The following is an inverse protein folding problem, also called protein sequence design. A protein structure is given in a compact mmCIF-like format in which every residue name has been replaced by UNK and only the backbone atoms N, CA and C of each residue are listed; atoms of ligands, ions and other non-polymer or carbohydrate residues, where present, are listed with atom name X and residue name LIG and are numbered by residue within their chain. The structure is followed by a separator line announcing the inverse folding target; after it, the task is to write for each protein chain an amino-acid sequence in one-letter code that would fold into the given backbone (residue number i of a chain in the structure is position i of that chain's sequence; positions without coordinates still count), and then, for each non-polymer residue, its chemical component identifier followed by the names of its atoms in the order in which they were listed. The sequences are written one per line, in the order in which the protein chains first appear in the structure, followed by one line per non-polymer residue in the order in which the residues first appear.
data_IF_384215867262
#
_entry.id   IF_384215867262
#
_cell.length_a   1.000
_cell.length_b   1.000
_cell.length_c   1.000
_cell.angle_alpha   90.00
_cell.angle_beta   90.00
_cell.angle_gamma   90.00
#
_symmetry.space_group_name_H-M   'P 1'
#
loop_
_entity.id
_entity.type
_entity.pdbx_description
1 polymer ?
#
# COMPACT_ATOMS: atom_id res chain seq x y z
N UNK A 1 11.22 -24.34 1.68
CA UNK A 1 9.73 -22.73 2.31
C UNK A 1 9.39 -22.35 1.33
N UNK A 2 8.06 -22.59 1.45
CA UNK A 2 7.48 -21.95 0.45
C UNK A 2 6.94 -20.31 0.28
N UNK A 3 7.58 -19.76 0.74
CA UNK A 3 7.88 -18.05 0.72
C UNK A 3 6.88 -16.98 0.84
N UNK A 4 5.78 -17.66 1.74
CA UNK A 4 4.84 -17.39 3.08
C UNK A 4 5.38 -16.85 3.82
N UNK A 5 5.04 -15.23 4.40
CA UNK A 5 5.13 -15.05 6.00
C UNK A 5 3.59 -15.65 6.52
N UNK A 6 3.92 -15.74 7.80
CA UNK A 6 2.70 -15.75 8.53
C UNK A 6 1.71 -15.11 8.39
N UNK A 7 0.49 -15.24 8.09
CA UNK A 7 -0.60 -14.32 8.42
C UNK A 7 -0.68 -13.72 9.90
N UNK A 8 -0.65 -12.36 10.19
CA UNK A 8 -1.24 -11.75 11.51
C UNK A 8 -2.25 -11.65 11.43
N UNK A 9 -3.46 -11.61 10.62
CA UNK A 9 -4.50 -11.89 9.80
C UNK A 9 -5.33 -12.38 11.09
N UNK A 10 -5.97 -12.73 12.04
CA UNK A 10 -6.99 -13.82 12.76
C UNK A 10 -7.57 -14.48 11.60
N UNK A 11 -7.57 -16.14 10.97
CA UNK A 11 -8.07 -16.74 10.41
C UNK A 11 -9.92 -16.78 10.65
N UNK A 12 -10.00 -15.34 9.83
CA UNK A 12 -11.24 -14.91 9.78
C UNK A 12 -12.13 -16.85 8.95
N UNK A 13 -13.22 -16.87 9.87
CA UNK A 13 -13.46 -18.12 9.69
C UNK A 13 -14.94 -18.05 9.43
N UNK A 14 -14.97 -17.84 7.90
CA UNK A 14 -16.29 -17.42 6.57
C UNK A 14 -16.20 -18.99 6.39
N UNK A 15 -17.27 -19.49 6.49
CA UNK A 15 -17.68 -21.19 6.85
C UNK A 15 -16.70 -22.00 5.18
N UNK A 16 -15.37 -22.24 4.90
CA UNK A 16 -14.88 -23.12 3.76
C UNK A 16 -14.39 -22.38 3.22
N UNK A 17 -13.77 -20.66 3.64
CA UNK A 17 -12.87 -19.49 2.93
C UNK A 17 -11.68 -19.46 3.82
N UNK A 18 -10.65 -19.84 3.57
CA UNK A 18 -8.93 -19.80 4.53
C UNK A 18 -8.42 -19.15 3.56
N UNK A 19 -7.77 -17.51 5.08
CA UNK A 19 -6.92 -16.77 4.02
C UNK A 19 -5.49 -17.40 4.85
N UNK A 20 -4.72 -17.49 3.81
CA UNK A 20 -3.39 -18.78 4.11
C UNK A 20 -2.42 -17.18 4.48
N UNK A 21 -2.32 -15.97 3.99
CA UNK A 21 -1.66 -14.79 4.34
C UNK A 21 -1.56 -14.05 3.14
N UNK A 22 -0.09 -13.38 3.00
CA UNK A 22 0.52 -12.58 1.83
C UNK A 22 1.79 -13.89 1.34
N UNK A 23 1.69 -13.65 -0.38
CA UNK A 23 2.27 -14.22 -1.18
C UNK A 23 3.31 -12.90 -1.74
N UNK A 24 4.82 -12.56 -1.07
CA UNK A 24 5.21 -11.29 -1.41
C UNK A 24 6.72 -12.22 -2.58
N UNK A 25 6.21 -12.23 -3.58
CA UNK A 25 7.65 -12.14 -4.55
C UNK A 25 9.18 -11.64 -4.42
N UNK A 26 8.81 -10.06 -4.36
CA UNK A 26 9.53 -9.29 -4.02
C UNK A 26 8.83 -8.19 -2.69
N UNK A 27 10.27 -7.92 -1.92
CA UNK A 27 9.54 -6.89 -0.97
C UNK A 27 8.72 -5.73 -0.97
N UNK A 28 7.42 -5.66 -2.62
CA UNK A 28 7.22 -4.38 -3.15
C UNK A 28 5.52 -4.92 -3.27
N UNK A 29 5.13 -6.20 -3.41
CA UNK A 29 3.90 -6.35 -3.53
C UNK A 29 3.76 -7.53 -3.19
N UNK A 30 2.47 -7.52 -2.10
CA UNK A 30 1.54 -8.92 -1.33
C UNK A 30 0.72 -8.94 -2.50
N UNK A 31 0.57 -10.51 -2.36
CA UNK A 31 -0.44 -10.47 -2.89
C UNK A 31 -0.94 -11.59 -2.26
N UNK A 32 -2.54 -11.60 -1.74
CA UNK A 32 -3.61 -12.33 -0.36
C UNK A 32 -3.57 -14.33 -1.50
N UNK A 33 -3.85 -14.67 -0.26
CA UNK A 33 -3.67 -16.41 -0.72
C UNK A 33 -4.60 -16.45 0.15
N UNK A 34 -5.85 -17.26 -0.63
CA UNK A 34 -6.57 -17.84 -0.06
C UNK A 34 -6.89 -19.17 -0.16
N UNK A 35 -7.41 -20.43 0.80
CA UNK A 35 -7.86 -21.92 0.57
C UNK A 35 -9.97 -21.73 0.65
N UNK A 36 -10.02 -22.37 -0.71
CA UNK A 36 -11.33 -22.45 -0.67
C UNK A 36 -11.39 -23.46 -0.69
N UNK A 37 -12.58 -24.41 0.30
CA UNK A 37 -13.19 -25.65 0.51
C UNK A 37 -14.33 -25.76 -0.45
N UNK A 38 -14.60 -25.38 -1.36
CA UNK A 38 -16.13 -25.91 -2.00
C UNK A 38 -16.80 -27.49 -1.84
N UNK A 39 -17.73 -27.37 -1.68
CA UNK A 39 -18.96 -28.57 -1.75
C UNK A 39 -19.06 -29.28 -2.97
N UNK A 40 -19.06 -28.35 -4.16
CA UNK A 40 -19.46 -28.27 -5.97
C UNK A 40 -19.06 -27.51 -6.78
N UNK A 41 -19.20 -27.41 -7.39
CA UNK A 41 -19.31 -25.93 -8.60
C UNK A 41 -20.06 -24.76 -8.14
N UNK A 42 -21.22 -24.93 -8.21
CA UNK A 42 -22.12 -23.97 -8.00
C UNK A 42 -21.54 -23.03 -6.45
N UNK A 43 -20.80 -23.60 -5.49
CA UNK A 43 -20.46 -23.32 -4.11
C UNK A 43 -19.21 -22.83 -4.68
N UNK A 44 -18.48 -23.57 -5.15
CA UNK A 44 -17.21 -22.51 -5.38
C UNK A 44 -17.23 -21.26 -6.19
N UNK A 45 -18.27 -21.12 -7.07
CA UNK A 45 -18.38 -19.67 -7.69
C UNK A 45 -18.99 -18.56 -7.18
N UNK A 46 -19.78 -19.36 -6.29
CA UNK A 46 -20.02 -17.82 -5.33
C UNK A 46 -19.34 -17.86 -4.26
N UNK A 47 -18.29 -18.48 -3.64
CA UNK A 47 -17.31 -18.62 -2.72
C UNK A 47 -16.03 -17.31 -4.15
N UNK A 48 -15.87 -17.64 -4.85
CA UNK A 48 -15.33 -16.95 -5.64
C UNK A 48 -15.87 -15.21 -6.18
N UNK A 49 -17.11 -15.10 -6.56
CA UNK A 49 -17.93 -14.14 -6.57
C UNK A 49 -17.56 -13.00 -4.97
N UNK A 50 -17.59 -13.61 -3.87
CA UNK A 50 -17.70 -12.92 -2.45
C UNK A 50 -16.18 -12.47 -2.66
N UNK A 51 -14.99 -13.52 -2.74
CA UNK A 51 -13.66 -12.93 -2.71
C UNK A 51 -13.52 -11.84 -4.06
N UNK A 52 -13.41 -11.51 -5.13
CA UNK A 52 -13.31 -10.59 -5.77
C UNK A 52 -14.26 -9.32 -5.47
N UNK A 53 -15.31 -9.56 -5.14
CA UNK A 53 -15.67 -7.91 -4.30
C UNK A 53 -15.22 -7.80 -2.94
N UNK A 54 -14.90 -9.09 -2.33
CA UNK A 54 -13.68 -8.13 -0.89
C UNK A 54 -11.99 -7.63 -1.37
N UNK A 55 -12.34 -8.62 -2.93
CA UNK A 55 -10.60 -7.81 -3.03
C UNK A 55 -10.39 -7.47 -4.91
N UNK A 56 -9.65 -6.16 -4.80
CA UNK A 56 -9.53 -5.56 -6.22
C UNK A 56 -8.45 -5.75 -6.85
N UNK A 57 -7.76 -6.30 -6.03
CA UNK A 57 -5.96 -6.98 -6.22
C UNK A 57 -5.87 -8.19 -7.04
N UNK A 58 -5.16 -8.12 -7.41
CA UNK A 58 -4.47 -10.41 -8.47
C UNK A 58 -4.51 -10.86 -6.86
N UNK A 59 -4.84 -11.93 -6.87
CA UNK A 59 -4.85 -12.79 -5.75
C UNK A 59 -4.48 -14.43 -6.37
N UNK A 60 -3.83 -15.15 -5.65
CA UNK A 60 -4.03 -16.62 -5.29
C UNK A 60 -4.99 -17.06 -4.44
N UNK A 61 -5.51 -18.28 -5.63
CA UNK A 61 -6.57 -19.10 -4.46
C UNK A 61 -6.41 -20.58 -4.75
N UNK A 62 -6.19 -21.03 -3.91
CA UNK A 62 -6.31 -22.38 -3.61
C UNK A 62 -7.16 -23.22 -3.66
N UNK A 63 -7.59 -24.18 -4.21
CA UNK A 63 -8.43 -25.70 -4.14
C UNK A 63 -8.00 -26.76 -3.83
N UNK A 64 -9.01 -28.18 -2.97
CA UNK A 64 -8.20 -29.12 -2.87
C UNK A 64 -7.69 -29.93 -4.11
N UNK A 65 -9.17 -29.88 -4.95
CA UNK A 65 -8.71 -30.32 -6.46
C UNK A 65 -9.21 -29.47 -7.13
N UNK A 66 -8.71 -29.70 -8.89
CA UNK A 66 -9.80 -29.34 -9.61
C UNK A 66 -11.44 -29.67 -9.92
N UNK A 67 -11.51 -30.75 -9.51
CA UNK A 67 -12.99 -31.44 -9.36
C UNK A 67 -14.43 -30.18 -9.49
N UNK A 68 -14.43 -29.15 -8.60
CA UNK A 68 -15.24 -28.67 -8.86
C UNK A 68 -15.13 -27.47 -9.98
N UNK A 69 -14.11 -26.79 -10.81
CA UNK A 69 -13.91 -26.00 -11.89
C UNK A 69 -15.09 -25.77 -13.18
N UNK A 70 -15.08 -24.50 -13.44
CA UNK A 70 -15.86 -24.51 -14.23
C UNK A 70 -15.18 -23.53 -15.34
N UNK A 71 -15.94 -23.80 -16.62
CA UNK A 71 -14.90 -22.93 -17.54
C UNK A 71 -15.41 -21.58 -16.99
N UNK A 72 -16.19 -21.33 -16.67
CA UNK A 72 -16.42 -19.58 -16.44
C UNK A 72 -15.54 -19.12 -15.18
N UNK A 73 -15.32 -20.25 -14.35
CA UNK A 73 -14.63 -20.15 -13.06
C UNK A 73 -13.39 -19.56 -12.94
N UNK A 74 -12.63 -20.95 -14.40
CA UNK A 74 -11.21 -20.24 -15.06
C UNK A 74 -11.09 -18.98 -16.00
N UNK A 75 -11.92 -18.71 -16.62
CA UNK A 75 -12.32 -17.14 -17.27
C UNK A 75 -11.93 -16.01 -16.59
N UNK A 76 -12.92 -16.27 -15.36
CA UNK A 76 -13.02 -14.75 -14.44
C UNK A 76 -11.62 -14.86 -13.57
N UNK A 77 -10.82 -15.68 -13.54
CA UNK A 77 -9.83 -15.29 -12.96
C UNK A 77 -9.03 -15.44 -14.04
N UNK A 78 -8.46 -15.45 -14.91
CA UNK A 78 -8.00 -15.03 -16.36
C UNK A 78 -7.76 -13.34 -16.37
N UNK A 79 -9.34 -12.99 -16.59
CA UNK A 79 -9.78 -11.73 -16.64
C UNK A 79 -9.41 -10.64 -15.33
N UNK A 80 -9.18 -11.21 -14.38
CA UNK A 80 -8.71 -10.34 -13.13
C UNK A 80 -7.01 -10.78 -12.95
N UNK A 81 -6.43 -11.35 -13.44
CA UNK A 81 -4.77 -11.40 -13.79
C UNK A 81 -4.59 -12.37 -12.60
N UNK A 82 -5.53 -13.02 -12.19
CA UNK A 82 -5.30 -13.90 -10.97
C UNK A 82 -5.42 -15.60 -11.14
N UNK A 83 -4.98 -16.25 -10.21
CA UNK A 83 -4.49 -17.59 -10.16
C UNK A 83 -5.49 -18.42 -9.56
N UNK A 84 -6.07 -19.60 -9.85
CA UNK A 84 -6.81 -20.58 -9.31
C UNK A 84 -5.67 -21.72 -9.52
N UNK A 85 -5.72 -22.78 -8.67
CA UNK A 85 -4.56 -23.30 -8.43
C UNK A 85 -5.02 -24.60 -7.67
N UNK A 86 -5.03 -26.24 -7.62
CA UNK A 86 -5.03 -27.51 -7.28
C UNK A 86 -4.04 -27.75 -6.36
N UNK A 87 -4.31 -27.38 -4.80
CA UNK A 87 -3.65 -28.06 -3.76
C UNK A 87 -2.41 -28.97 -4.04
N UNK A 88 -3.95 -30.08 -4.45
CA UNK A 88 -2.77 -31.86 -4.35
C UNK A 88 -1.86 -31.76 -5.57
N UNK A 89 -1.70 -30.47 -6.84
CA UNK A 89 -0.53 -30.59 -7.49
C UNK A 89 0.30 -30.04 -7.18
N UNK A 90 0.16 -28.95 -6.11
CA UNK A 90 1.25 -28.14 -5.44
C UNK A 90 1.84 -28.32 -4.26
N UNK A 91 1.61 -29.23 -3.40
CA UNK A 91 2.33 -29.85 -2.64
C UNK A 91 2.95 -31.59 -2.71
N UNK A 92 3.80 -31.91 -2.06
CA UNK A 92 3.70 -33.76 -2.05
C UNK A 92 4.21 -33.55 -1.01
N UNK A 93 4.06 -35.31 -0.11
CA UNK A 93 4.46 -35.79 0.76
C UNK A 93 5.24 -36.31 1.04
N UNK A 94 6.42 -35.77 1.81
CA UNK A 94 7.65 -36.29 2.08
C UNK A 94 7.67 -36.86 3.17
N UNK A 95 9.38 -37.84 3.48
CA UNK A 95 9.53 -38.51 4.88
C UNK A 95 9.29 -37.32 5.77
N UNK A 96 9.58 -35.60 5.54
CA UNK A 96 10.12 -34.87 6.55
C UNK A 96 8.80 -34.09 6.49
N UNK A 97 7.70 -34.45 6.16
CA UNK A 97 6.83 -33.45 6.03
C UNK A 97 6.14 -32.91 4.92
N UNK A 98 5.22 -31.63 4.61
CA UNK A 98 4.72 -31.62 3.20
C UNK A 98 5.86 -30.55 2.30
N UNK A 99 6.26 -30.60 0.95
CA UNK A 99 7.10 -29.73 0.54
C UNK A 99 6.29 -29.33 -0.77
N UNK A 100 6.97 -27.78 -1.27
CA UNK A 100 6.10 -27.38 -2.90
C UNK A 100 7.13 -28.14 -3.74
N UNK A 101 6.14 -28.58 -4.63
CA UNK A 101 6.73 -29.50 -6.26
C UNK A 101 6.45 -28.33 -6.92
N UNK A 102 7.55 -28.65 -7.85
CA UNK A 102 8.08 -27.66 -9.11
C UNK A 102 6.40 -26.89 -9.76
N UNK A 103 5.41 -27.37 -9.87
CA UNK A 103 4.22 -26.59 -9.91
C UNK A 103 3.83 -25.91 -9.54
N UNK A 104 4.44 -25.79 -8.00
CA UNK A 104 4.11 -24.62 -7.22
C UNK A 104 4.72 -23.17 -7.68
N UNK A 105 6.17 -23.37 -8.28
CA UNK A 105 7.33 -22.34 -8.93
C UNK A 105 6.61 -22.00 -9.98
N UNK A 106 6.50 -23.27 -11.31
CA UNK A 106 5.68 -22.56 -12.08
C UNK A 106 4.45 -21.65 -12.32
N UNK A 107 3.65 -22.35 -11.09
CA UNK A 107 2.31 -21.35 -11.26
C UNK A 107 2.22 -20.07 -10.57
N UNK A 108 3.42 -19.76 -10.00
CA UNK A 108 4.15 -18.24 -8.98
C UNK A 108 4.38 -17.42 -10.28
N UNK A 109 5.76 -17.75 -11.26
CA UNK A 109 5.95 -17.65 -12.29
C UNK A 109 5.05 -17.17 -13.62
N UNK A 110 3.85 -18.28 -13.62
CA UNK A 110 2.92 -17.73 -14.61
C UNK A 110 2.23 -16.57 -13.94
N UNK A 111 2.02 -16.25 -12.34
CA UNK A 111 1.33 -15.82 -11.83
C UNK A 111 1.79 -14.49 -12.07
N UNK A 112 2.89 -14.12 -11.67
CA UNK A 112 4.09 -12.96 -11.91
C UNK A 112 4.14 -12.32 -13.80
N UNK A 113 4.11 -13.55 -14.54
CA UNK A 113 3.90 -12.59 -15.53
C UNK A 113 2.49 -12.18 -16.28
N UNK A 114 2.01 -12.73 -15.79
CA UNK A 114 0.11 -11.93 -16.17
C UNK A 114 0.31 -10.83 -15.55
N UNK A 115 0.48 -10.59 -14.17
CA UNK A 115 0.67 -9.00 -13.59
C UNK A 115 1.26 -8.19 -13.89
N UNK A 116 2.47 -8.90 -14.26
CA UNK A 116 3.95 -7.84 -15.08
C UNK A 116 4.32 -8.62 -16.23
N UNK A 117 3.69 -8.43 -17.20
CA UNK A 117 4.18 -8.78 -18.78
C UNK A 117 6.08 -8.93 -18.77
N UNK A 118 6.83 -10.02 -19.10
CA UNK A 118 7.99 -9.59 -19.02
C UNK A 118 8.86 -8.94 -20.28
N UNK A 119 7.82 -7.73 -20.71
CA UNK A 119 8.80 -6.52 -21.46
C UNK A 119 8.55 -5.61 -21.13
N UNK A 120 8.21 -5.16 -19.50
CA UNK A 120 8.28 -4.31 -18.64
C UNK A 120 9.47 -5.28 -17.51
N UNK A 121 10.36 -4.93 -18.16
CA UNK A 121 11.59 -4.71 -16.54
C UNK A 121 11.53 -3.57 -16.20
N UNK A 122 10.37 -2.48 -15.46
CA UNK A 122 10.57 -1.85 -14.80
C UNK A 122 10.89 -2.01 -13.72
N UNK A 123 12.10 -1.48 -13.39
CA UNK A 123 12.58 -1.05 -12.18
C UNK A 123 11.61 0.04 -12.04
N UNK A 124 10.56 0.00 -11.39
CA UNK A 124 9.82 1.39 -10.71
C UNK A 124 10.94 2.40 -11.17
N UNK A 125 9.97 3.19 -12.07
CA UNK A 125 11.31 4.60 -12.60
C UNK A 125 11.26 5.49 -11.36
N UNK A 126 10.37 5.24 -10.04
CA UNK A 126 10.37 5.71 -8.72
C UNK A 126 9.91 5.04 -8.10
N UNK A 127 10.50 4.55 -6.83
CA UNK A 127 10.31 3.92 -5.74
C UNK A 127 10.83 4.95 -4.68
N UNK A 128 9.80 4.51 -3.46
CA UNK A 128 9.94 5.54 -2.40
C UNK A 128 9.76 4.83 -1.42
N UNK A 129 10.47 3.89 -0.26
CA UNK A 129 10.06 3.26 0.98
C UNK A 129 11.28 2.81 1.94
N UNK A 130 10.52 2.65 3.06
CA UNK A 130 11.42 2.61 4.32
C UNK A 130 11.80 1.12 4.30
N UNK A 131 13.06 1.06 4.74
CA UNK A 131 13.59 -0.22 5.04
C UNK A 131 15.02 -0.41 6.54
N UNK A 132 14.32 0.24 7.45
CA UNK A 132 14.85 -0.08 8.66
C UNK A 132 15.12 1.36 9.01
N UNK A 133 16.30 1.98 9.54
CA UNK A 133 16.53 3.26 9.97
C UNK A 133 16.43 3.91 8.45
N UNK A 134 16.52 3.92 7.48
CA UNK A 134 16.54 4.33 5.83
C UNK A 134 15.19 4.01 5.20
N UNK A 135 15.32 5.05 3.83
CA UNK A 135 14.51 5.05 3.23
C UNK A 135 15.02 4.94 1.51
N UNK A 136 14.64 3.72 1.16
CA UNK A 136 15.44 3.08 -0.12
C UNK A 136 14.58 4.18 -0.94
N UNK A 137 15.15 5.14 -1.97
CA UNK A 137 14.98 5.63 -3.69
C UNK A 137 15.14 5.30 -4.33
N UNK A 138 14.38 4.69 -5.44
CA UNK A 138 14.55 4.56 -6.44
C UNK A 138 14.47 5.93 -7.45
N UNK A 139 15.07 6.76 -7.99
CA UNK A 139 14.63 7.23 -9.06
C UNK A 139 15.57 7.70 -10.44
N UNK A 140 14.76 7.40 -11.44
CA UNK A 140 15.56 6.99 -12.65
C UNK A 140 16.42 6.20 -12.67
N UNK A 141 16.20 4.97 -12.40
CA UNK A 141 16.84 3.56 -12.23
C UNK A 141 18.34 4.32 -11.46
N UNK A 142 18.30 4.81 -10.63
CA UNK A 142 19.62 5.27 -9.45
C UNK A 142 18.70 4.79 -8.06
N UNK A 143 19.46 3.84 -7.43
CA UNK A 143 19.28 3.90 -6.02
C UNK A 143 19.84 4.65 -5.07
N UNK A 144 19.26 5.18 -4.09
CA UNK A 144 19.54 6.19 -2.95
C UNK A 144 18.64 6.27 -2.06
N UNK A 145 19.65 6.26 -0.79
CA UNK A 145 19.32 6.13 0.86
C UNK A 145 19.01 7.45 1.22
N UNK A 146 17.77 7.43 1.69
CA UNK A 146 17.94 8.76 2.65
C UNK A 146 17.49 8.01 4.59
N UNK A 147 18.33 8.84 4.91
CA UNK A 147 18.22 8.61 6.92
C UNK A 147 16.61 9.09 7.09
N UNK A 148 16.35 8.02 7.93
CA UNK A 148 14.97 8.23 8.56
C UNK A 148 14.48 9.11 8.95
N UNK A 149 13.59 10.34 8.69
CA UNK A 149 13.22 11.23 8.93
C UNK A 149 12.07 12.35 8.81
N UNK A 150 11.75 13.25 9.81
CA UNK A 150 10.20 13.68 9.59
C UNK A 150 9.89 14.29 7.96
N UNK A 151 10.74 14.52 7.03
CA UNK A 151 10.51 14.94 5.68
C UNK A 151 10.57 13.72 4.83
N UNK A 152 10.74 12.50 5.33
CA UNK A 152 10.98 11.53 4.51
C UNK A 152 9.38 10.55 4.59
N UNK A 153 9.18 10.61 6.16
CA UNK A 153 7.71 10.42 6.47
C UNK A 153 6.24 10.97 5.76
N UNK A 154 6.63 12.47 5.68
CA UNK A 154 6.10 13.50 4.99
C UNK A 154 5.66 13.30 3.27
N UNK A 155 6.79 12.81 2.91
CA UNK A 155 6.89 12.33 1.06
C UNK A 155 6.43 11.09 1.12
N UNK A 156 6.41 10.13 2.00
CA UNK A 156 5.75 9.05 1.83
C UNK A 156 4.04 9.44 2.38
N UNK A 157 3.71 9.87 3.01
CA UNK A 157 2.65 10.45 3.12
C UNK A 157 1.58 10.86 1.97
N UNK A 158 2.63 12.10 1.59
CA UNK A 158 1.97 12.60 0.30
C UNK A 158 1.98 11.44 -0.91
N UNK A 159 3.38 10.48 -0.99
CA UNK A 159 3.48 9.74 -2.49
C UNK A 159 2.47 8.73 -2.16
N UNK A 160 1.26 8.56 -0.98
CA UNK A 160 0.31 8.04 -0.88
C UNK A 160 -1.18 8.12 -1.04
N UNK A 161 -0.99 9.70 -1.19
CA UNK A 161 -2.40 10.59 -2.01
C UNK A 161 -2.29 11.83 -2.94
N UNK A 162 -1.92 11.35 -4.23
CA UNK A 162 -0.91 12.18 -5.11
C UNK A 162 -2.12 13.18 -5.51
N UNK A 163 -2.33 14.13 -5.60
CA UNK A 163 -3.10 14.96 -6.22
C UNK A 163 -4.09 15.52 -5.13
N UNK A 164 -4.02 15.05 -3.88
CA UNK A 164 -4.81 15.86 -2.61
C UNK A 164 -4.19 16.42 -1.72
N UNK A 165 -4.77 17.67 -1.83
CA UNK A 165 -4.40 18.90 -0.98
C UNK A 165 -4.56 18.80 0.55
N UNK A 166 -3.17 18.81 1.40
CA UNK A 166 -3.25 18.29 2.65
C UNK A 166 -2.90 19.78 3.33
N UNK A 167 -3.14 19.86 4.75
CA UNK A 167 -2.87 21.06 5.46
C UNK A 167 -1.41 20.99 6.07
N UNK A 168 -0.82 21.57 6.34
CA UNK A 168 0.94 21.43 7.12
C UNK A 168 0.87 20.42 8.13
N UNK A 169 -0.43 20.99 9.09
CA UNK A 169 -0.47 20.75 10.50
C UNK A 169 -0.74 19.26 10.72
N UNK A 170 -1.41 18.84 9.65
CA UNK A 170 -2.22 17.05 9.93
C UNK A 170 -0.37 16.38 9.07
N UNK A 171 0.28 16.68 8.21
CA UNK A 171 1.46 16.32 7.56
C UNK A 171 1.97 15.94 9.29
N UNK A 172 2.49 17.13 10.35
CA UNK A 172 3.07 17.54 11.24
C UNK A 172 2.49 16.18 12.57
N UNK A 173 1.26 16.53 12.30
CA UNK A 173 0.79 15.28 13.44
C UNK A 173 1.37 13.90 13.43
N UNK A 174 0.94 13.52 11.95
CA UNK A 174 1.14 12.03 11.40
C UNK A 174 2.46 11.93 11.19
N UNK A 175 3.86 12.79 10.94
CA UNK A 175 5.03 12.60 10.91
C UNK A 175 5.79 12.56 12.11
N UNK A 176 5.15 13.26 13.16
CA UNK A 176 5.57 13.33 14.80
C UNK A 176 5.62 11.52 15.54
N UNK A 177 5.12 10.78 14.95
CA UNK A 177 4.62 9.86 15.32
C UNK A 177 3.05 9.79 16.35
N UNK A 178 2.30 11.29 16.84
CA UNK A 178 0.99 10.95 17.69
C UNK A 178 0.20 10.34 16.84
N UNK A 179 -0.38 9.04 17.60
CA UNK A 179 -1.31 8.53 17.02
C UNK A 179 -2.61 9.34 17.27
N UNK A 180 -3.73 9.99 16.16
CA UNK A 180 -5.05 10.61 16.16
C UNK A 180 -5.48 10.13 17.74
N UNK A 181 -5.50 9.28 17.75
CA UNK A 181 -6.24 9.04 19.25
C UNK A 181 -5.80 9.08 20.60
N UNK A 182 -4.82 9.02 21.15
CA UNK A 182 -3.69 9.57 22.37
C UNK A 182 -3.65 11.24 22.40
N UNK A 183 -4.63 11.97 22.09
CA UNK A 183 -4.56 13.07 22.48
C UNK A 183 -4.95 13.45 23.87
N UNK A 184 -4.98 14.14 24.48
CA UNK A 184 -5.01 13.89 26.45
C UNK A 184 -7.34 14.41 25.87
N UNK A 185 -7.73 13.71 26.40
CA UNK A 185 -9.49 13.90 26.28
C UNK A 185 -9.82 14.90 26.82
N UNK A 186 -9.30 16.10 27.48
CA UNK A 186 -9.53 17.02 28.14
C UNK A 186 -9.18 18.49 27.50
N UNK A 187 -9.68 18.75 26.26
CA UNK A 187 -9.95 20.02 26.08
C UNK A 187 -10.97 19.76 24.66
N UNK A 188 -12.81 19.63 24.86
CA UNK A 188 -13.44 20.43 23.93
C UNK A 188 -13.94 19.62 22.95
N UNK A 189 -14.04 18.64 22.99
CA UNK A 189 -14.99 18.37 21.52
C UNK A 189 -16.08 18.49 21.96
N UNK A 190 -15.99 19.84 21.59
CA UNK A 190 -17.33 20.80 21.53
C UNK A 190 -17.10 20.71 19.73
N UNK A 191 -18.14 20.97 18.74
CA UNK A 191 -18.33 21.24 17.33
C UNK A 191 -17.69 22.73 17.71
N UNK A 192 -16.81 22.81 17.02
CA UNK A 192 -15.76 24.38 17.42
C UNK A 192 -16.34 25.37 16.12
N UNK A 193 -17.01 26.32 16.91
CA UNK A 193 -18.03 26.84 16.71
C UNK A 193 -17.50 27.74 15.13
N UNK A 194 -18.02 27.99 14.12
CA UNK A 194 -17.73 28.66 12.56
C UNK A 194 -16.55 29.99 12.93
N UNK A 195 -17.03 31.05 14.29
CA UNK A 195 -16.06 32.14 14.86
C UNK A 195 -14.96 31.26 14.87
N UNK A 196 -15.10 30.04 15.80
CA UNK A 196 -12.79 29.49 15.72
C UNK A 196 -12.48 29.45 14.33
N UNK A 197 -13.57 28.89 13.36
CA UNK A 197 -12.41 28.83 11.98
C UNK A 197 -11.89 30.27 11.75
N UNK A 198 -12.97 31.23 11.15
CA UNK A 198 -12.76 32.64 11.01
C UNK A 198 -11.78 33.19 11.69
N UNK A 199 -11.70 33.34 12.71
CA UNK A 199 -10.13 33.32 13.37
C UNK A 199 -8.92 32.78 13.21
N UNK A 200 -8.98 31.75 13.02
CA UNK A 200 -8.09 31.03 12.38
C UNK A 200 -7.46 31.68 10.97
N UNK A 201 -8.58 31.78 10.41
CA UNK A 201 -8.66 31.97 8.47
C UNK A 201 -8.10 34.00 8.45
N UNK A 202 -8.40 34.75 9.55
CA UNK A 202 -8.00 35.82 9.85
C UNK A 202 -6.67 36.43 9.65
N UNK A 203 -6.48 35.09 10.88
CA UNK A 203 -4.77 35.32 11.57
C UNK A 203 -4.10 34.80 10.56
N UNK A 204 -4.18 33.89 9.89
CA UNK A 204 -3.83 33.46 8.63
C UNK A 204 -3.34 34.32 7.77
N UNK A 205 -4.03 34.79 7.05
CA UNK A 205 -4.14 36.18 6.09
C UNK A 205 -3.32 37.24 6.87
N UNK A 206 -3.50 37.75 8.27
CA UNK A 206 -2.63 38.81 8.81
C UNK A 206 -1.26 38.05 8.75
N UNK A 207 -0.97 37.06 9.03
CA UNK A 207 0.75 36.46 8.59
C UNK A 207 1.07 36.26 7.53
N UNK A 208 0.45 35.97 6.68
CA UNK A 208 0.79 36.17 5.34
C UNK A 208 0.97 37.52 4.39
N UNK A 209 -0.21 38.56 5.26
CA UNK A 209 0.14 40.08 4.64
C UNK A 209 1.86 40.40 5.45
N UNK A 210 1.70 40.53 6.71
CA UNK A 210 3.22 40.28 7.27
C UNK A 210 4.22 40.15 6.83
N UNK A 211 4.22 38.62 6.43
CA UNK A 211 5.89 38.39 5.97
C UNK A 211 5.74 38.75 4.15
N UNK A 212 4.97 39.24 3.36
CA UNK A 212 5.03 39.77 2.04
C UNK A 212 5.20 41.44 2.61
N UNK A 213 5.07 42.10 3.36
CA UNK A 213 5.99 43.21 3.49
C UNK A 213 6.93 42.90 4.04
N UNK A 214 7.09 42.96 5.23
CA UNK A 214 8.80 42.42 5.64
C UNK A 214 9.72 41.71 4.32
N UNK A 215 9.09 41.00 3.62
CA UNK A 215 10.31 40.65 2.30
C UNK A 215 10.06 42.13 1.39
N UNK A 216 9.07 42.93 1.18
CA UNK A 216 9.15 43.90 -0.01
C UNK A 216 10.54 45.07 1.37
N UNK A 217 10.13 45.21 2.63
CA UNK A 217 11.34 45.91 3.30
C UNK A 217 12.25 45.57 3.02
N UNK A 218 12.27 43.99 3.37
CA UNK A 218 14.21 43.73 2.83
C UNK A 218 14.64 43.67 1.27
N UNK A 219 13.92 43.52 0.67
CA UNK A 219 14.01 43.83 -0.96
C UNK A 219 14.56 45.08 -1.01
N UNK A 220 13.46 46.10 -0.43
CA UNK A 220 14.19 47.72 -0.99
C UNK A 220 15.17 48.08 0.18
N UNK A 221 15.57 47.52 1.19
CA UNK A 221 17.03 47.68 2.27
C UNK A 221 17.89 47.57 0.63
N UNK A 222 17.90 45.74 0.60
CA UNK A 222 19.10 45.49 -0.21
C UNK A 222 19.22 46.25 -2.22
N UNK A 223 18.14 46.78 -2.75
CA UNK A 223 18.07 47.52 -3.42
C UNK A 223 18.65 49.21 -3.31
N UNK A 224 18.53 49.71 -2.31
CA UNK A 224 19.18 51.06 -1.59
C UNK A 224 20.45 50.45 -1.51
N UNK A 225 20.94 49.59 -0.44
CA UNK A 225 22.12 49.23 -0.70
C UNK A 225 23.43 48.69 -1.73
N UNK A 226 22.45 48.35 -2.75
CA UNK A 226 23.21 48.01 -4.07
C UNK A 226 23.33 49.67 -5.04
N UNK A 227 22.27 50.60 -4.45
CA UNK A 227 22.96 51.80 -4.99
C UNK A 227 23.73 52.71 -4.54
N UNK A 228 23.82 52.46 -3.23
CA UNK A 228 24.82 53.53 -2.62
C UNK A 228 26.38 52.78 -2.73
N UNK A 229 26.20 51.78 -3.22
CA UNK A 229 28.12 50.94 -3.75
C UNK A 229 28.14 51.02 -5.07
N UNK A 230 27.41 52.13 -6.02
CA UNK A 230 27.97 51.99 -7.46
C UNK A 230 28.17 53.63 -7.20
#
# INVERSE_FOLDING_TARGET
MMGFRESQAGIERGDRCISLGTWEPEARAGYPVHLLLPRDGNHLTSMIHQIFVANTAPMIVLTPTRKTWGSETVELFRQHKSVLAPLVELIEVTSNGWSATDAWWETLRDFLDRINPPNLVTVAPYEFRKKGDFWVVHFDGKEGFVKDSIGAKYLSILFSKPGESMFALDLQLIGSGHDPKTAPQEAGLELGDQQSVQEIEERSRRLLFELDQAKNERNSILENEIREEI
#
